data_IF_853938645697
#
_entry.id   IF_853938645697
#
_cell.length_a   1.000
_cell.length_b   1.000
_cell.length_c   1.000
_cell.angle_alpha   90.00
_cell.angle_beta   90.00
_cell.angle_gamma   90.00
#
_symmetry.space_group_name_H-M   'P 1'
#
loop_
_entity.id
_entity.type
_entity.pdbx_description
1 polymer ?
#
# COMPACT_ATOMS: atom_id res chain seq x y z
N UNK A 1 1.16 -16.48 6.58
CA UNK A 1 1.10 -17.67 5.37
C UNK A 1 2.41 -17.83 4.85
N UNK A 2 2.57 -19.01 4.89
CA UNK A 2 4.21 -19.14 4.01
C UNK A 2 4.44 -19.39 2.81
N UNK A 3 3.47 -19.83 1.98
CA UNK A 3 3.69 -19.51 0.93
C UNK A 3 2.61 -19.13 -0.10
N UNK A 4 2.57 -17.66 0.62
CA UNK A 4 1.50 -16.92 -0.32
C UNK A 4 2.28 -16.06 -0.62
N UNK A 5 2.32 -16.19 -2.24
CA UNK A 5 3.18 -15.50 -3.50
C UNK A 5 2.25 -14.17 -3.62
N UNK A 6 0.89 -14.42 -4.43
CA UNK A 6 0.14 -13.14 -4.47
C UNK A 6 -1.14 -13.15 -3.89
N UNK A 7 -1.18 -12.09 -3.43
CA UNK A 7 -2.84 -11.28 -3.46
C UNK A 7 -3.43 -10.71 -4.66
N UNK A 8 -4.95 -11.20 -5.10
CA UNK A 8 -5.66 -10.61 -5.52
C UNK A 8 -7.16 -10.39 -5.11
N UNK A 9 -7.92 -9.61 -5.32
CA UNK A 9 -9.11 -9.64 -4.90
C UNK A 9 -9.84 -10.06 -6.30
N UNK A 10 -10.73 -11.43 -6.37
CA UNK A 10 -11.49 -11.45 -7.14
C UNK A 10 -12.64 -10.63 -7.94
N UNK A 11 -12.67 -10.60 -9.06
CA UNK A 11 -13.90 -10.25 -10.07
C UNK A 11 -13.52 -11.10 -10.38
N UNK A 12 -14.79 -12.04 -9.93
CA UNK A 12 -15.98 -13.23 -10.86
C UNK A 12 -17.12 -12.71 -10.95
N UNK A 13 -16.80 -12.00 -12.68
CA UNK A 13 -17.92 -11.80 -13.25
C UNK A 13 -18.36 -12.79 -13.71
N UNK A 14 -19.24 -13.59 -13.53
CA UNK A 14 -20.00 -15.00 -13.95
C UNK A 14 -20.78 -14.42 -15.64
N UNK A 15 -19.56 -14.69 -16.59
CA UNK A 15 -21.14 -14.05 -17.69
C UNK A 15 -21.42 -15.43 -17.88
N UNK A 16 -22.41 -15.90 -17.48
CA UNK A 16 -23.26 -17.15 -18.15
C UNK A 16 -23.33 -16.70 -19.54
N UNK A 17 -23.24 -17.28 -20.50
CA UNK A 17 -22.93 -17.98 -22.21
C UNK A 17 -23.57 -19.35 -21.79
N UNK A 18 -24.15 -19.87 -23.06
CA UNK A 18 -25.26 -19.67 -23.64
C UNK A 18 -26.23 -20.65 -23.85
N UNK A 19 -27.37 -20.13 -24.10
CA UNK A 19 -28.52 -21.24 -25.43
C UNK A 19 -29.16 -20.37 -26.05
N UNK A 20 -29.21 -20.09 -27.48
CA UNK A 20 -29.56 -18.82 -28.04
C UNK A 20 -31.28 -19.46 -28.73
N UNK A 21 -31.83 -18.35 -29.22
CA UNK A 21 -32.22 -18.66 -30.35
C UNK A 21 -32.58 -17.61 -31.14
N UNK A 22 -32.45 -17.68 -32.46
CA UNK A 22 -32.76 -16.80 -33.93
C UNK A 22 -33.27 -15.77 -33.70
N UNK A 23 -32.99 -14.61 -34.36
CA UNK A 23 -33.94 -12.98 -34.21
C UNK A 23 -32.53 -11.67 -34.28
N UNK A 24 -32.85 -11.05 -35.22
CA UNK A 24 -31.81 -9.86 -35.34
C UNK A 24 -32.12 -8.60 -34.19
N UNK A 25 -31.25 -7.95 -33.55
CA UNK A 25 -30.79 -7.11 -32.90
C UNK A 25 -29.49 -6.56 -33.06
N UNK A 26 -29.55 -5.66 -33.52
CA UNK A 26 -27.78 -5.10 -32.69
C UNK A 26 -27.86 -4.88 -31.54
N UNK A 27 -27.04 -5.43 -30.50
CA UNK A 27 -26.95 -5.38 -29.03
C UNK A 27 -26.22 -4.26 -29.24
N UNK A 28 -26.03 -3.13 -29.22
CA UNK A 28 -24.42 -2.24 -28.92
C UNK A 28 -24.18 -2.81 -27.36
N UNK A 29 -22.65 -3.18 -27.60
CA UNK A 29 -21.75 -3.32 -26.36
C UNK A 29 -21.86 -2.38 -26.02
N UNK A 30 -22.89 -1.82 -25.05
CA UNK A 30 -22.92 -0.33 -23.98
C UNK A 30 -21.72 -1.28 -23.11
N UNK A 31 -21.09 -0.29 -22.78
CA UNK A 31 -19.65 -0.51 -21.67
C UNK A 31 -20.11 -1.00 -20.40
N UNK A 32 -19.84 -2.11 -20.37
CA UNK A 32 -20.09 -3.07 -18.88
C UNK A 32 -18.70 -2.78 -18.75
N UNK A 33 -18.28 -1.15 -17.78
CA UNK A 33 -17.40 -0.66 -16.92
C UNK A 33 -17.71 -2.03 -15.90
N UNK A 34 -16.83 -3.56 -15.56
CA UNK A 34 -16.72 -4.22 -14.98
C UNK A 34 -17.16 -3.30 -13.39
N UNK A 35 -18.42 -3.51 -12.75
CA UNK A 35 -18.69 -2.60 -11.22
C UNK A 35 -17.72 -3.37 -10.60
N UNK A 36 -17.16 -1.37 -10.38
CA UNK A 36 -15.58 -1.36 -9.81
C UNK A 36 -16.02 -2.02 -7.91
N UNK A 37 -15.85 -3.38 -7.49
CA UNK A 37 -16.79 -3.78 -6.30
C UNK A 37 -15.74 -3.36 -5.41
N UNK A 38 -16.30 -2.45 -4.43
CA UNK A 38 -15.83 -1.72 -3.18
C UNK A 38 -15.51 -3.05 -2.76
N UNK A 39 -14.36 -3.80 -2.41
CA UNK A 39 -13.84 -4.82 -1.52
C UNK A 39 -13.75 -4.24 -0.19
N UNK A 40 -14.99 -4.39 0.76
CA UNK A 40 -14.46 -3.89 2.29
C UNK A 40 -14.30 -2.52 2.78
N UNK A 41 -15.52 -2.01 2.38
CA UNK A 41 -15.66 -0.63 2.45
C UNK A 41 -15.81 0.25 3.23
N UNK A 42 -16.11 -0.76 4.29
CA UNK A 42 -15.49 -0.49 5.97
C UNK A 42 -14.08 -1.16 6.86
N UNK A 43 -13.45 -1.67 5.99
CA UNK A 43 -12.01 -2.13 6.20
C UNK A 43 -11.65 -0.72 6.89
N UNK A 44 -11.14 -0.34 8.09
CA UNK A 44 -10.50 0.55 9.07
C UNK A 44 -8.69 0.07 9.09
N UNK A 45 -8.53 -1.06 9.28
CA UNK A 45 -7.50 -1.69 9.79
C UNK A 45 -7.25 -2.97 9.06
N UNK A 46 -5.72 -3.08 8.55
CA UNK A 46 -5.52 -4.23 7.79
C UNK A 46 -4.07 -4.61 8.10
N UNK A 47 -3.94 -5.86 8.46
CA UNK A 47 -2.35 -6.54 8.77
C UNK A 47 -2.23 -6.99 8.60
N UNK A 48 -1.06 -7.33 7.82
CA UNK A 48 -0.30 -8.94 6.92
C UNK A 48 1.36 -9.57 7.44
N UNK A 49 0.96 -10.23 8.48
CA UNK A 49 1.76 -10.92 9.38
C UNK A 49 1.88 -11.97 8.79
N UNK A 50 3.96 -12.42 8.43
CA UNK A 50 4.39 -13.28 8.48
C UNK A 50 4.19 -14.30 6.94
N UNK A 51 4.41 -13.04 5.97
CA UNK A 51 3.94 -13.62 4.16
C UNK A 51 5.12 -12.91 3.68
N UNK A 52 6.58 -14.48 3.82
CA UNK A 52 7.71 -13.57 3.17
C UNK A 52 7.97 -14.13 1.51
N UNK A 53 6.52 -14.67 1.70
CA UNK A 53 6.49 -14.82 -0.16
C UNK A 53 6.26 -14.30 -1.17
N UNK A 54 5.26 -13.06 -0.31
CA UNK A 54 4.51 -12.31 -0.99
C UNK A 54 4.72 -11.26 -1.53
N UNK A 55 4.75 -11.17 -2.88
CA UNK A 55 5.69 -10.00 -3.82
C UNK A 55 5.28 -9.10 -4.15
N UNK A 56 3.84 -8.65 -3.60
CA UNK A 56 2.91 -7.75 -4.21
C UNK A 56 1.92 -7.72 -3.26
N UNK A 57 1.63 -6.19 -3.12
CA UNK A 57 -0.22 -6.25 -2.92
C UNK A 57 -0.96 -5.68 -3.75
N UNK A 58 -2.08 -6.48 -3.99
CA UNK A 58 -3.09 -6.02 -4.89
C UNK A 58 -3.40 -4.41 -5.14
N UNK A 59 -3.23 -3.86 -6.39
CA UNK A 59 -3.74 -2.62 -7.02
C UNK A 59 -5.21 -2.32 -5.94
N UNK A 60 -5.97 -2.74 -6.40
CA UNK A 60 -7.59 -2.94 -5.41
C UNK A 60 -6.95 -2.67 -4.36
N UNK A 61 -5.95 -2.68 -3.81
CA UNK A 61 -6.27 -1.95 -2.15
C UNK A 61 -5.94 -0.63 -2.06
N UNK A 62 -7.12 -0.19 -1.67
CA UNK A 62 -6.82 1.33 -1.73
C UNK A 62 -8.23 1.92 -2.64
N UNK A 63 -8.60 1.63 -3.73
CA UNK A 63 -9.50 1.38 -4.39
C UNK A 63 -10.95 0.94 -3.83
N UNK A 64 -10.85 -0.87 -3.34
CA UNK A 64 -11.57 -1.24 -3.29
C UNK A 64 -12.07 -0.72 -1.26
N UNK A 65 -10.73 -0.20 -0.41
CA UNK A 65 -11.16 -0.16 0.73
C UNK A 65 -10.64 1.01 1.23
N UNK A 66 -11.96 2.05 1.01
CA UNK A 66 -11.88 3.62 1.24
C UNK A 66 -11.41 3.76 2.42
N UNK A 67 -12.17 3.40 3.20
CA UNK A 67 -11.92 3.69 4.35
C UNK A 67 -11.15 3.10 5.87
N UNK A 68 -9.69 2.62 4.63
CA UNK A 68 -8.41 2.19 5.72
C UNK A 68 -7.78 3.25 5.91
N UNK A 69 -7.93 2.66 7.41
CA UNK A 69 -7.19 4.02 8.00
C UNK A 69 -5.41 3.48 8.32
N UNK A 70 -5.24 2.25 9.07
CA UNK A 70 -3.94 1.44 9.10
C UNK A 70 -3.31 0.24 8.28
N UNK A 71 -2.83 0.50 7.36
CA UNK A 71 -1.85 -0.62 7.18
C UNK A 71 -0.71 -1.26 8.06
N UNK A 72 -0.50 -2.39 8.52
CA UNK A 72 0.54 -3.04 9.10
C UNK A 72 1.22 -3.99 8.12
N UNK A 73 2.21 -4.54 7.88
CA UNK A 73 3.07 -5.07 7.13
C UNK A 73 4.18 -5.95 7.63
N UNK A 74 4.50 -7.04 8.33
CA UNK A 74 5.29 -7.30 9.43
C UNK A 74 5.92 -8.67 8.43
N UNK A 75 7.09 -8.65 8.31
CA UNK A 75 7.53 -10.10 7.80
C UNK A 75 7.62 -10.38 6.28
N UNK A 76 7.35 -9.39 5.59
CA UNK A 76 7.03 -9.55 3.75
C UNK A 76 8.34 -9.70 3.50
N UNK A 77 9.27 -10.32 3.45
CA UNK A 77 10.48 -10.48 2.95
C UNK A 77 10.78 -10.13 1.29
N UNK A 78 9.53 -10.87 0.78
CA UNK A 78 9.66 -10.70 -0.82
C UNK A 78 8.99 -9.56 -1.45
N UNK A 79 8.32 -8.82 -0.42
CA UNK A 79 7.84 -7.34 -1.10
C UNK A 79 9.02 -6.18 -1.12
N UNK A 80 9.35 -5.67 -2.82
CA UNK A 80 9.95 -4.97 -3.03
C UNK A 80 9.62 -3.31 -3.04
N UNK A 81 8.57 -3.08 -3.11
CA UNK A 81 7.61 -2.10 -3.33
C UNK A 81 6.59 -1.85 -2.79
N UNK A 82 6.02 -0.63 -2.13
CA UNK A 82 4.62 -0.29 -1.77
C UNK A 82 4.37 1.23 -2.30
N UNK A 83 3.91 0.81 -3.81
CA UNK A 83 3.78 1.60 -4.84
C UNK A 83 2.69 1.85 -5.31
N UNK A 84 2.03 3.73 -5.23
CA UNK A 84 0.48 3.85 -6.64
C UNK A 84 -0.56 3.50 -5.98
N UNK A 85 -0.36 3.75 -4.64
CA UNK A 85 -1.97 3.64 -4.26
C UNK A 85 -2.38 4.91 -3.13
N UNK A 86 -3.08 5.50 -4.16
CA UNK A 86 -3.71 6.83 -3.48
C UNK A 86 -5.05 7.27 -2.62
N UNK A 87 -5.27 6.08 -2.19
CA UNK A 87 -6.06 6.08 -1.26
C UNK A 87 -5.97 4.54 0.37
N UNK A 88 -4.61 4.30 0.53
CA UNK A 88 -4.59 3.27 1.21
C UNK A 88 -4.26 3.41 2.50
N UNK A 89 -3.83 4.18 3.09
CA UNK A 89 -3.48 4.34 4.29
C UNK A 89 -3.57 6.16 4.78
N UNK A 90 -3.67 6.32 6.37
CA UNK A 90 -3.14 7.52 6.65
C UNK A 90 -1.82 6.99 7.59
N UNK A 91 -2.33 5.64 8.22
CA UNK A 91 -1.16 5.08 8.97
C UNK A 91 -0.52 3.98 8.20
N UNK A 92 1.22 3.74 8.19
CA UNK A 92 1.47 2.81 7.29
C UNK A 92 2.64 2.00 8.76
N UNK A 93 2.72 1.14 8.94
CA UNK A 93 3.45 0.60 9.45
C UNK A 93 4.25 -0.70 8.88
N UNK A 94 5.70 -0.48 9.07
CA UNK A 94 6.19 -1.66 8.12
C UNK A 94 7.60 -2.47 9.16
N UNK A 95 7.49 -3.50 9.38
CA UNK A 95 8.51 -4.41 10.29
C UNK A 95 8.68 -5.46 9.47
N UNK A 96 9.88 -5.76 10.39
CA UNK A 96 10.90 -6.76 9.72
C UNK A 96 10.78 -6.83 8.19
N UNK A 97 10.82 -6.37 6.88
CA UNK A 97 10.54 -6.53 5.82
C UNK A 97 12.14 -6.24 5.18
N UNK A 98 12.49 -7.15 5.10
CA UNK A 98 13.98 -7.37 4.76
C UNK A 98 14.05 -6.52 3.28
N UNK A 99 13.16 -7.46 2.40
CA UNK A 99 13.08 -7.03 0.84
C UNK A 99 12.46 -5.87 0.09
N UNK A 100 12.12 -5.06 1.47
CA UNK A 100 11.55 -3.72 0.93
C UNK A 100 12.77 -2.73 0.36
N UNK A 101 12.31 -2.04 -0.75
CA UNK A 101 13.38 -1.00 -1.12
C UNK A 101 12.80 0.00 -1.33
N UNK A 102 11.42 0.33 -1.61
CA UNK A 102 10.57 1.86 -1.96
C UNK A 102 9.20 1.76 -1.42
N UNK A 103 9.32 3.23 -1.00
CA UNK A 103 7.81 3.38 -0.50
C UNK A 103 7.66 4.67 -1.38
N UNK A 104 6.39 4.38 -2.35
CA UNK A 104 6.20 5.92 -3.23
C UNK A 104 4.63 6.37 -3.40
N UNK A 105 4.46 7.31 -3.99
CA UNK A 105 2.99 7.40 -4.54
C UNK A 105 1.80 7.27 -3.43
N UNK A 106 1.84 7.60 -2.04
CA UNK A 106 0.72 7.65 -1.39
C UNK A 106 0.57 8.96 -0.78
N UNK A 107 -0.29 9.78 -1.42
CA UNK A 107 -0.39 11.11 -1.51
C UNK A 107 -1.47 11.16 0.16
N UNK A 108 -2.16 10.22 0.49
CA UNK A 108 -2.94 10.13 2.02
C UNK A 108 -2.38 9.72 2.76
N UNK A 109 -1.32 9.59 2.78
CA UNK A 109 0.05 8.99 4.07
C UNK A 109 0.25 10.23 5.16
N UNK A 110 -0.22 10.30 6.39
CA UNK A 110 0.13 10.94 7.66
C UNK A 110 0.80 10.25 8.36
N UNK A 111 1.15 9.09 8.45
CA UNK A 111 2.10 8.55 9.37
C UNK A 111 3.14 7.52 8.94
N UNK A 112 4.26 7.01 8.98
CA UNK A 112 4.85 6.51 8.29
C UNK A 112 5.74 5.33 9.93
N UNK A 113 5.67 4.39 10.23
CA UNK A 113 6.49 3.37 11.04
C UNK A 113 7.58 2.38 10.29
N UNK A 114 8.67 2.78 10.52
CA UNK A 114 9.31 1.63 9.62
C UNK A 114 10.45 1.47 10.70
N UNK A 115 10.50 -0.32 10.63
CA UNK A 115 11.90 -0.89 11.51
C UNK A 115 11.97 -2.13 11.16
N UNK A 116 13.07 -3.34 11.44
CA UNK A 116 14.06 -4.03 10.41
C UNK A 116 13.84 -4.14 9.24
N UNK A 117 13.98 -3.10 8.43
CA UNK A 117 13.73 -3.02 7.01
C UNK A 117 15.10 -1.98 6.37
N UNK A 118 16.11 -3.28 6.45
CA UNK A 118 17.65 -2.28 6.05
C UNK A 118 18.11 -2.51 4.78
N UNK A 119 17.15 -2.92 3.45
CA UNK A 119 17.15 -2.11 1.77
C UNK A 119 16.55 -1.05 1.85
N UNK A 120 15.41 -0.74 2.82
CA UNK A 120 14.94 0.75 2.10
C UNK A 120 15.60 1.92 2.15
N UNK A 121 15.49 2.11 0.78
CA UNK A 121 16.47 3.34 0.03
C UNK A 121 15.67 4.29 -0.51
N UNK A 122 14.60 4.50 -0.54
CA UNK A 122 13.59 5.46 -1.20
C UNK A 122 12.51 5.60 -0.75
N UNK A 123 12.05 6.53 -0.62
CA UNK A 123 10.90 7.36 0.10
C UNK A 123 10.69 8.47 -0.61
N UNK A 124 9.50 8.56 -1.55
CA UNK A 124 8.81 9.80 -1.46
C UNK A 124 7.40 10.02 -2.07
N UNK A 125 6.95 11.47 -2.59
CA UNK A 125 5.53 11.44 -3.00
C UNK A 125 4.25 10.65 -1.91
N UNK A 126 5.12 11.18 -1.05
CA UNK A 126 4.18 11.30 0.40
C UNK A 126 3.49 12.61 0.64
N UNK A 127 2.70 12.81 0.12
CA UNK A 127 1.66 14.49 -0.12
C UNK A 127 1.40 14.88 1.27
N UNK A 128 0.25 14.13 2.50
CA UNK A 128 -0.04 14.64 3.75
C UNK A 128 0.86 13.70 4.61
N UNK A 129 2.40 13.36 4.27
CA UNK A 129 3.00 13.34 5.16
C UNK A 129 3.40 14.16 6.71
N UNK A 130 3.27 14.11 7.67
CA UNK A 130 3.52 14.60 8.76
C UNK A 130 4.28 14.33 9.92
N UNK A 131 4.47 12.69 10.05
CA UNK A 131 4.94 12.12 10.87
C UNK A 131 5.47 10.62 10.08
N UNK A 132 7.45 10.60 11.24
CA UNK A 132 7.78 9.66 10.74
C UNK A 132 8.56 8.71 12.56
N UNK A 133 8.11 7.64 12.16
CA UNK A 133 9.07 6.65 13.51
C UNK A 133 9.45 5.63 12.81
N UNK A 134 10.62 5.91 13.38
CA UNK A 134 11.88 5.05 13.08
C UNK A 134 12.72 4.02 14.09
N UNK A 135 12.98 2.75 13.71
CA UNK A 135 13.27 2.05 15.31
C UNK A 135 14.55 2.28 15.04
N UNK A 136 15.38 2.10 16.45
CA UNK A 136 16.59 2.23 16.75
C UNK A 136 17.60 1.45 15.51
N UNK A 137 17.24 0.57 14.99
CA UNK A 137 18.28 -0.09 13.76
C UNK A 137 17.77 0.47 12.68
N UNK A 138 17.07 1.42 12.17
CA UNK A 138 16.65 2.12 11.27
C UNK A 138 17.69 3.38 11.17
N UNK A 139 18.15 3.94 12.05
CA UNK A 139 19.10 5.17 11.86
C UNK A 139 20.27 5.69 10.75
N UNK A 140 20.95 4.09 10.34
CA UNK A 140 21.84 4.23 9.49
C UNK A 140 21.18 4.40 8.41
N UNK A 141 20.03 3.52 7.45
CA UNK A 141 20.01 3.67 6.57
C UNK A 141 18.66 4.50 6.49
N UNK A 142 18.20 4.90 7.13
CA UNK A 142 16.85 6.14 7.11
C UNK A 142 17.55 7.61 6.22
N UNK A 143 18.92 7.43 6.75
CA UNK A 143 19.79 8.77 6.43
C UNK A 143 19.35 9.03 4.20
N UNK A 144 19.18 7.52 3.84
CA UNK A 144 19.37 8.03 2.26
C UNK A 144 18.10 8.86 2.00
N UNK A 145 16.85 8.60 2.38
CA UNK A 145 15.65 8.57 2.49
C UNK A 145 14.85 9.55 2.56
N UNK A 146 15.13 9.46 3.91
CA UNK A 146 14.70 10.65 5.08
C UNK A 146 15.02 12.47 4.70
N UNK A 147 16.18 12.40 4.24
CA UNK A 147 16.46 13.79 3.52
C UNK A 147 15.73 14.02 2.21
N UNK A 148 15.65 12.97 1.95
CA UNK A 148 14.19 13.35 0.50
C UNK A 148 13.31 13.67 0.96
N UNK A 149 12.61 13.61 1.96
CA UNK A 149 10.89 13.24 2.43
C UNK A 149 10.95 14.76 3.08
N UNK A 150 12.25 14.71 4.05
CA UNK A 150 11.96 16.44 4.70
C UNK A 150 12.29 17.63 3.67
N UNK A 151 13.13 17.20 2.80
CA UNK A 151 12.73 18.25 1.56
C UNK A 151 11.51 18.30 0.58
N UNK A 152 11.23 17.21 0.76
CA UNK A 152 9.57 17.14 0.20
C UNK A 152 8.52 17.93 1.00
N UNK A 153 8.58 17.44 2.29
CA UNK A 153 7.56 17.85 3.55
C UNK A 153 7.68 19.00 3.60
N UNK A 154 9.24 20.42 2.90
CA UNK A 154 9.03 21.66 3.76
C UNK A 154 8.53 22.46 2.17
N UNK A 155 8.65 21.68 0.99
CA UNK A 155 8.23 22.47 0.11
C UNK A 155 6.44 22.14 0.01
N UNK A 156 5.94 21.22 0.92
CA UNK A 156 4.34 21.30 0.63
C UNK A 156 4.01 22.14 1.69
N UNK A 157 4.28 21.90 2.99
CA UNK A 157 3.78 22.11 4.19
C UNK A 157 4.38 23.63 4.79
N UNK A 158 5.64 23.61 4.31
CA UNK A 158 6.84 24.81 4.97
C UNK A 158 7.14 24.52 6.62
N UNK A 159 6.51 23.43 7.05
CA UNK A 159 6.85 22.80 8.15
C UNK A 159 8.71 21.90 8.40
N UNK A 160 8.91 21.65 9.60
CA UNK A 160 10.20 20.20 9.57
C UNK A 160 9.27 19.07 9.95
N UNK A 161 9.62 18.36 9.68
CA UNK A 161 8.90 16.31 9.54
C UNK A 161 9.03 16.23 10.57
N UNK A 162 8.09 15.55 11.39
CA UNK A 162 8.26 15.28 13.01
C UNK A 162 9.13 13.84 12.88
N UNK A 163 10.08 13.45 13.13
CA UNK A 163 11.04 12.30 13.27
C UNK A 163 11.22 11.91 14.76
N UNK A 164 10.56 10.64 15.32
CA UNK A 164 10.47 10.35 16.44
C UNK A 164 11.05 8.56 16.32
N UNK A 165 11.77 8.10 17.39
CA UNK A 165 12.23 7.08 17.59
C UNK A 165 11.08 5.76 18.21
N UNK A 166 10.91 4.82 17.31
CA UNK A 166 9.93 3.85 18.32
C UNK A 166 10.65 3.06 19.32
N UNK A 167 9.92 3.35 20.48
CA UNK A 167 10.43 2.30 21.60
C UNK A 167 9.75 0.77 21.22
N UNK A 168 10.80 -0.57 20.38
CA UNK A 168 10.65 -1.60 20.16
C UNK A 168 10.47 -2.30 21.53
N UNK A 169 9.53 -3.03 22.36
CA UNK A 169 9.72 -3.99 23.36
C UNK A 169 10.39 -5.16 23.03
#
# INVERSE_FOLDING_TARGET
MPNWEEWSFFEEEVVADVSGVDGAAEIRKEDAQPARVRLLPRLLELQLHGCPKLRDLPQQLGKGTTCLKELTLIGLNSLKAVEDRPVLSEVLVIEDCEGLERICNLPQLSELCVHGCPNLSHAEGLGSFQQLGLGEDMQEVSSRWVSGLHKQHQRLHGEDLDVYTLCTS
#
